data_IF_283773010093
#
_entry.id   IF_283773010093
#
_cell.length_a   1.000
_cell.length_b   1.000
_cell.length_c   1.000
_cell.angle_alpha   90.00
_cell.angle_beta   90.00
_cell.angle_gamma   90.00
#
_symmetry.space_group_name_H-M   'P 1'
#
loop_
_entity.id
_entity.type
_entity.pdbx_description
1 polymer ?
#
# COMPACT_ATOMS: atom_id res chain seq x y z
N UNK A 1 -1.43 32.99 -0.37
CA UNK A 1 -0.36 33.92 0.49
C UNK A 1 0.57 34.59 -0.04
N UNK A 2 0.40 35.74 0.43
CA UNK A 2 1.46 37.03 0.36
C UNK A 2 2.71 37.14 -0.29
N UNK A 3 3.41 37.38 -1.63
CA UNK A 3 4.52 36.96 -1.87
C UNK A 3 5.55 37.90 -1.10
N UNK A 4 6.24 37.15 -0.57
CA UNK A 4 7.54 38.06 0.28
C UNK A 4 7.79 39.35 -0.21
N UNK A 5 7.74 40.22 0.64
CA UNK A 5 8.13 41.59 0.36
C UNK A 5 9.81 42.10 -0.55
N UNK A 6 9.99 42.55 -1.33
CA UNK A 6 11.25 42.96 -1.90
C UNK A 6 12.51 42.77 -0.60
N UNK A 7 11.98 43.54 -0.13
CA UNK A 7 13.58 43.27 1.05
C UNK A 7 13.46 41.94 1.70
N UNK A 8 12.33 41.38 1.86
CA UNK A 8 12.87 39.86 2.31
C UNK A 8 12.89 39.48 1.19
N UNK A 9 12.85 39.30 0.18
CA UNK A 9 13.31 38.71 -1.41
C UNK A 9 14.83 38.65 -1.27
N UNK A 10 15.06 39.86 -1.51
CA UNK A 10 16.68 40.56 -0.96
C UNK A 10 17.63 39.77 0.09
N UNK A 11 16.90 39.64 1.26
CA UNK A 11 17.92 39.31 2.64
C UNK A 11 17.62 37.68 2.55
N UNK A 12 16.75 37.25 1.71
CA UNK A 12 16.72 35.08 1.19
C UNK A 12 18.03 34.88 0.52
N UNK A 13 18.04 36.10 -0.75
CA UNK A 13 18.98 35.86 -1.58
C UNK A 13 20.21 36.14 -0.82
N UNK A 14 20.27 37.17 -0.29
CA UNK A 14 21.69 37.35 0.79
C UNK A 14 21.59 36.00 1.37
N UNK A 15 21.24 35.21 2.35
CA UNK A 15 21.01 34.44 3.00
C UNK A 15 21.45 33.33 2.62
N UNK A 16 21.10 32.74 1.05
CA UNK A 16 21.58 32.04 0.17
C UNK A 16 22.65 31.94 -0.58
N UNK A 17 23.65 33.31 -0.21
CA UNK A 17 24.66 33.25 -0.79
C UNK A 17 26.01 32.25 0.49
N UNK A 18 26.48 31.46 -0.54
CA UNK A 18 28.10 30.81 0.17
C UNK A 18 28.77 31.46 0.31
N UNK A 19 29.03 31.89 1.12
CA UNK A 19 30.18 32.80 1.52
C UNK A 19 31.29 32.19 2.23
N UNK A 20 32.72 31.95 2.20
CA UNK A 20 33.61 30.67 2.86
C UNK A 20 33.71 31.60 4.21
N UNK A 21 33.15 32.46 4.81
CA UNK A 21 33.32 33.06 6.79
C UNK A 21 31.60 32.50 7.11
N UNK A 22 31.08 31.77 6.43
CA UNK A 22 29.37 31.66 6.38
C UNK A 22 29.66 30.24 6.99
N UNK A 23 28.83 29.64 7.79
CA UNK A 23 28.55 28.40 8.05
C UNK A 23 27.06 27.83 7.89
N UNK A 24 26.12 28.83 7.77
CA UNK A 24 25.07 28.49 7.87
C UNK A 24 23.98 28.96 6.74
N UNK A 25 23.65 28.18 5.49
CA UNK A 25 23.15 28.64 4.44
C UNK A 25 21.39 28.69 4.02
N UNK A 26 20.91 29.29 3.55
CA UNK A 26 19.38 29.32 3.04
C UNK A 26 19.34 28.76 1.67
N UNK A 27 18.94 27.62 1.99
CA UNK A 27 18.60 26.73 0.80
C UNK A 27 17.21 26.86 0.02
N UNK A 28 16.21 26.57 0.57
CA UNK A 28 14.73 27.51 0.28
C UNK A 28 13.59 27.52 1.75
N UNK A 29 12.09 28.16 0.42
CA UNK A 29 11.22 27.96 1.69
C UNK A 29 10.37 26.93 1.17
N UNK A 30 9.13 26.67 1.50
CA UNK A 30 7.62 25.91 1.64
C UNK A 30 6.80 26.80 1.23
N UNK A 31 5.53 26.81 0.51
CA UNK A 31 4.56 27.83 0.78
C UNK A 31 4.11 27.92 1.93
N UNK A 32 4.25 27.38 2.93
CA UNK A 32 4.05 27.59 4.21
C UNK A 32 4.50 29.16 5.32
N UNK A 33 5.70 29.30 4.79
CA UNK A 33 6.45 30.24 4.69
C UNK A 33 7.80 29.64 5.91
N UNK A 34 7.81 28.13 6.17
CA UNK A 34 9.22 27.83 6.72
C UNK A 34 10.41 28.04 5.86
N UNK A 35 11.39 27.74 6.82
CA UNK A 35 12.44 28.15 5.78
C UNK A 35 13.72 27.49 6.21
N UNK A 36 14.08 26.67 5.13
CA UNK A 36 15.44 25.63 5.08
C UNK A 36 16.88 25.78 5.02
N UNK A 37 17.18 25.42 6.00
CA UNK A 37 18.95 25.39 6.06
C UNK A 37 19.77 24.05 5.51
N UNK A 38 20.99 25.15 5.62
CA UNK A 38 22.19 24.07 5.85
C UNK A 38 23.04 23.94 6.90
N UNK A 39 23.76 23.69 7.24
CA UNK A 39 24.90 23.94 7.80
C UNK A 39 26.01 23.10 8.33
N UNK A 40 27.09 23.31 8.75
CA UNK A 40 28.58 22.16 9.27
C UNK A 40 28.30 22.73 10.84
N UNK A 41 28.18 21.21 11.55
CA UNK A 41 28.05 21.38 12.33
C UNK A 41 30.06 21.22 13.24
N UNK A 42 29.87 22.31 14.13
CA UNK A 42 31.64 22.09 14.51
C UNK A 42 32.02 20.85 15.24
N UNK A 43 30.93 19.68 15.85
CA UNK A 43 31.76 18.84 16.49
C UNK A 43 31.44 17.70 15.50
N UNK A 44 30.58 17.68 14.11
CA UNK A 44 30.77 16.92 13.25
C UNK A 44 31.28 17.61 11.89
N UNK A 45 31.88 18.28 11.76
CA UNK A 45 32.59 18.72 10.31
C UNK A 45 32.29 18.16 9.18
N UNK A 46 32.19 16.82 8.57
CA UNK A 46 32.43 16.06 7.32
C UNK A 46 31.12 15.43 7.16
N UNK A 47 29.93 16.46 7.84
CA UNK A 47 28.40 16.42 7.42
C UNK A 47 27.53 17.64 7.61
N UNK A 48 27.16 17.89 6.50
CA UNK A 48 26.18 18.79 6.49
C UNK A 48 24.85 18.73 6.78
N UNK A 49 24.18 19.44 8.11
CA UNK A 49 23.14 19.02 8.38
C UNK A 49 22.38 19.98 7.55
N UNK A 50 20.83 19.54 8.12
CA UNK A 50 19.77 20.41 7.40
C UNK A 50 19.24 20.21 8.60
N UNK A 51 18.28 21.86 8.54
CA UNK A 51 17.46 22.10 10.01
C UNK A 51 16.27 23.44 9.27
N UNK A 52 14.85 22.95 9.66
CA UNK A 52 14.23 23.72 9.08
C UNK A 52 13.69 24.86 10.52
N UNK A 53 13.39 26.01 9.93
CA UNK A 53 13.22 27.04 11.17
C UNK A 53 11.67 27.60 10.32
N UNK A 54 10.78 27.25 11.46
CA UNK A 54 9.62 27.47 11.07
C UNK A 54 8.98 28.88 11.43
N UNK A 55 7.43 29.37 11.07
CA UNK A 55 7.48 30.89 11.07
C UNK A 55 7.07 31.30 12.03
N UNK A 56 7.13 32.34 12.79
CA UNK A 56 7.09 32.96 14.16
C UNK A 56 5.95 32.77 14.46
N UNK A 57 4.71 32.40 13.19
CA UNK A 57 3.17 32.83 13.61
C UNK A 57 2.96 31.49 13.61
N UNK A 58 3.76 30.33 14.13
CA UNK A 58 3.02 28.88 14.66
C UNK A 58 3.58 28.64 16.24
N UNK A 59 2.14 28.64 16.84
CA UNK A 59 2.06 28.39 18.64
C UNK A 59 2.60 27.29 18.58
N UNK A 60 2.83 25.87 18.49
CA UNK A 60 3.55 24.64 18.62
C UNK A 60 4.45 23.96 17.56
N UNK A 61 5.36 23.44 17.58
CA UNK A 61 5.97 22.50 16.86
C UNK A 61 5.53 21.37 15.83
N UNK A 62 4.44 20.38 17.27
CA UNK A 62 3.92 19.83 16.69
C UNK A 62 2.97 19.98 15.30
N UNK A 63 2.31 21.42 15.61
CA UNK A 63 1.07 21.65 14.00
C UNK A 63 1.92 21.75 12.99
N UNK A 64 3.08 21.87 13.01
CA UNK A 64 3.74 21.90 11.74
C UNK A 64 3.89 21.42 10.69
N UNK A 65 2.87 21.52 9.56
CA UNK A 65 2.88 20.47 8.78
C UNK A 65 3.80 20.99 7.51
N UNK A 66 5.11 20.44 7.65
CA UNK A 66 6.31 20.02 6.24
C UNK A 66 5.77 19.21 4.96
N UNK A 67 5.83 19.56 4.11
CA UNK A 67 5.21 18.94 2.64
C UNK A 67 6.38 17.42 2.98
N UNK A 68 6.02 16.57 2.14
CA UNK A 68 6.76 15.17 2.30
C UNK A 68 8.57 15.37 1.29
N UNK A 69 8.12 16.36 0.42
CA UNK A 69 9.34 16.53 -0.40
C UNK A 69 10.50 17.12 0.14
N UNK A 70 9.92 18.22 1.25
CA UNK A 70 10.71 18.99 2.04
C UNK A 70 11.24 17.66 3.40
N UNK A 71 10.77 16.96 3.69
CA UNK A 71 11.19 15.51 4.51
C UNK A 71 12.18 14.98 3.69
N UNK A 72 11.73 14.68 2.85
CA UNK A 72 12.59 13.89 2.15
C UNK A 72 14.28 14.46 1.71
N UNK A 73 14.23 15.49 1.79
CA UNK A 73 15.46 16.70 1.71
C UNK A 73 15.85 17.06 2.81
N UNK A 74 14.99 16.78 4.17
CA UNK A 74 15.92 17.23 5.63
C UNK A 74 16.58 15.86 6.44
N UNK A 75 15.77 14.69 5.53
CA UNK A 75 15.81 13.62 5.97
C UNK A 75 17.22 13.00 5.19
N UNK A 76 17.87 13.77 3.94
CA UNK A 76 19.28 13.35 3.16
C UNK A 76 18.83 12.36 2.16
N UNK A 77 17.19 11.73 2.06
CA UNK A 77 16.88 11.28 1.09
C UNK A 77 16.83 11.63 -0.94
N UNK A 78 16.87 13.00 -0.36
CA UNK A 78 17.27 13.58 -1.63
C UNK A 78 18.01 14.84 -1.79
N UNK A 79 19.09 14.39 -2.51
CA UNK A 79 20.08 15.51 -2.32
C UNK A 79 19.40 17.61 -3.40
N UNK A 80 19.05 17.41 -4.22
CA UNK A 80 18.42 18.80 -4.28
C UNK A 80 17.03 18.96 -3.82
N UNK A 81 16.92 19.99 -2.88
CA UNK A 81 15.80 20.57 -2.62
C UNK A 81 14.62 21.09 -3.46
N UNK A 82 13.55 20.77 -2.78
CA UNK A 82 12.19 20.83 -3.63
C UNK A 82 12.32 22.20 -4.39
N UNK A 83 11.54 22.25 -5.34
CA UNK A 83 11.81 23.76 -6.26
C UNK A 83 9.91 24.58 -5.68
N UNK A 84 10.32 25.58 -6.08
CA UNK A 84 8.75 26.69 -5.59
C UNK A 84 7.70 25.49 -7.29
N UNK A 85 8.02 25.72 -8.18
CA UNK A 85 7.21 25.23 -8.68
C UNK A 85 6.85 23.46 -8.70
N UNK A 86 7.88 23.17 -8.45
CA UNK A 86 7.31 21.50 -7.92
C UNK A 86 6.57 21.42 -6.66
N UNK A 87 6.73 22.40 -5.62
CA UNK A 87 5.47 22.59 -4.65
C UNK A 87 4.11 22.98 -4.81
N UNK A 88 4.10 23.85 -6.18
CA UNK A 88 3.15 24.46 -6.98
C UNK A 88 2.03 23.21 -7.41
N UNK A 89 2.83 22.46 -8.09
CA UNK A 89 2.80 21.79 -9.13
C UNK A 89 1.87 20.04 -8.01
N UNK A 90 2.63 19.80 -7.17
CA UNK A 90 2.06 18.81 -5.84
C UNK A 90 0.96 19.27 -5.47
N UNK A 91 0.85 20.28 -4.78
CA UNK A 91 -1.02 21.46 -4.76
C UNK A 91 -1.91 20.64 -5.78
N UNK A 92 -1.73 21.05 -6.67
CA UNK A 92 -2.36 21.14 -8.06
C UNK A 92 -2.91 19.44 -8.74
N UNK A 93 -1.69 18.67 -8.17
CA UNK A 93 -1.63 17.45 -8.24
C UNK A 93 -2.64 16.55 -7.28
N UNK A 94 -2.80 17.14 -5.85
CA UNK A 94 -3.50 16.78 -4.90
C UNK A 94 -4.73 16.99 -5.09
N UNK A 95 -4.97 18.23 -5.26
CA UNK A 95 -6.41 19.12 -6.09
C UNK A 95 -6.73 17.96 -7.42
N UNK A 96 -6.62 17.65 -8.06
CA UNK A 96 -7.11 16.78 -9.04
C UNK A 96 -7.47 15.43 -8.36
N UNK A 97 -6.28 14.77 -7.84
CA UNK A 97 -6.21 13.33 -7.55
C UNK A 97 -7.71 13.19 -6.57
N UNK A 98 -7.91 14.17 -5.65
CA UNK A 98 -8.82 14.34 -4.83
C UNK A 98 -9.97 14.22 -5.63
N UNK A 99 -10.68 15.00 -6.71
CA UNK A 99 -11.74 15.37 -7.66
C UNK A 99 -11.73 13.71 -8.70
N UNK A 100 -10.33 13.28 -8.99
CA UNK A 100 -10.50 11.62 -10.08
C UNK A 100 -11.08 11.12 -8.68
N UNK A 101 -10.77 10.85 -7.47
CA UNK A 101 -11.17 9.43 -6.90
C UNK A 101 -12.45 9.92 -6.14
N UNK A 102 -13.60 11.20 -5.91
CA UNK A 102 -14.58 11.19 -6.34
C UNK A 102 -15.37 10.69 -7.07
N UNK A 103 -15.08 11.31 -8.10
CA UNK A 103 -15.85 10.35 -9.43
C UNK A 103 -15.25 8.62 -9.70
N UNK A 104 -14.50 8.56 -9.10
CA UNK A 104 -14.14 6.65 -9.02
C UNK A 104 -15.76 6.33 -8.09
N UNK A 105 -15.46 6.55 -6.73
CA UNK A 105 -16.45 6.68 -5.89
C UNK A 105 -17.74 6.70 -6.52
N UNK A 106 -18.07 7.80 -6.62
CA UNK A 106 -19.39 7.78 -7.67
C UNK A 106 -20.12 6.57 -8.61
N UNK A 107 -18.68 6.49 -9.41
CA UNK A 107 -18.73 5.56 -10.05
C UNK A 107 -18.94 3.77 -9.78
N UNK A 108 -18.52 3.74 -8.65
CA UNK A 108 -18.37 2.90 -7.53
C UNK A 108 -20.07 2.74 -7.30
N UNK A 109 -20.35 3.50 -6.52
CA UNK A 109 -21.32 3.55 -5.90
C UNK A 109 -22.97 3.27 -6.71
N UNK A 110 -22.72 3.79 -7.92
CA UNK A 110 -23.68 3.67 -8.47
C UNK A 110 -23.66 2.57 -9.35
N UNK A 111 -22.50 1.51 -9.36
CA UNK A 111 -22.85 0.22 -10.07
C UNK A 111 -23.90 -0.76 -8.83
N UNK A 112 -24.37 -1.24 -9.41
CA UNK A 112 -25.63 -2.28 -8.51
C UNK A 112 -24.65 -3.06 -7.98
N UNK A 113 -24.62 -3.16 -6.47
CA UNK A 113 -23.48 -4.13 -5.83
C UNK A 113 -24.30 -5.39 -6.55
N UNK A 114 -23.71 -6.48 -7.16
CA UNK A 114 -24.28 -8.50 -7.13
C UNK A 114 -24.58 -8.84 -5.73
N UNK A 115 -24.22 -8.15 -4.77
CA UNK A 115 -24.20 -8.23 -3.26
C UNK A 115 -25.39 -8.02 -2.64
N UNK A 116 -25.78 -6.96 -3.08
CA UNK A 116 -26.95 -6.56 -3.05
C UNK A 116 -28.63 -7.73 -2.60
N UNK A 117 -28.89 -7.86 -1.99
CA UNK A 117 -29.42 -9.07 -1.91
C UNK A 117 -31.03 -8.76 -2.84
N UNK A 118 -30.99 -9.52 -3.80
CA UNK A 118 -32.59 -9.62 -4.13
C UNK A 118 -33.32 -8.69 -3.68
N UNK A 119 -33.49 -7.75 -4.00
CA UNK A 119 -35.00 -6.86 -3.69
C UNK A 119 -35.80 -8.22 -3.74
N UNK A 120 -37.02 -8.16 -3.03
CA UNK A 120 -38.09 -9.51 -2.57
C UNK A 120 -38.94 -9.78 -3.98
N UNK A 121 -38.70 -9.14 -4.77
CA UNK A 121 -39.84 -9.32 -6.21
C UNK A 121 -38.87 -9.97 -7.12
N UNK A 122 -38.14 -10.98 -6.87
CA UNK A 122 -37.99 -12.64 -7.55
C UNK A 122 -39.38 -12.98 -7.27
N UNK A 123 -40.39 -12.80 -8.56
CA UNK A 123 -41.04 -13.76 -8.65
C UNK A 123 -40.35 -14.83 -8.59
N UNK A 124 -41.22 -16.23 -7.07
CA UNK A 124 -41.13 -17.37 -6.89
C UNK A 124 -41.10 -18.37 -8.10
N UNK A 125 -39.71 -18.95 -8.34
CA UNK A 125 -39.60 -20.09 -9.23
C UNK A 125 -40.97 -20.60 -9.29
N UNK A 126 -42.01 -20.91 -10.38
CA UNK A 126 -42.50 -21.40 -10.55
C UNK A 126 -43.23 -23.12 -10.39
N UNK A 127 -41.79 -23.87 -9.94
CA UNK A 127 -41.49 -25.17 -9.29
C UNK A 127 -42.05 -25.29 -8.27
N UNK A 128 -43.40 -25.26 -8.13
CA UNK A 128 -43.73 -26.06 -7.00
C UNK A 128 -44.17 -27.21 -7.32
N UNK A 129 -43.48 -28.56 -7.06
CA UNK A 129 -43.86 -29.81 -7.41
C UNK A 129 -44.84 -29.99 -6.25
N UNK A 130 -45.88 -29.93 -6.59
CA UNK A 130 -46.94 -30.44 -6.34
C UNK A 130 -47.25 -32.29 -6.57
N UNK A 131 -46.45 -32.80 -5.55
CA UNK A 131 -46.56 -34.35 -6.12
C UNK A 131 -47.30 -34.74 -4.61
N UNK A 132 -48.16 -35.50 -5.04
CA UNK A 132 -49.43 -35.47 -4.00
C UNK A 132 -49.13 -37.41 -3.36
N UNK A 133 -47.90 -37.86 -3.22
CA UNK A 133 -47.34 -38.82 -3.37
C UNK A 133 -46.25 -38.97 -2.15
N UNK A 134 -46.13 -38.02 -1.51
CA UNK A 134 -45.03 -37.58 -0.80
C UNK A 134 -45.09 -38.42 0.81
N UNK A 135 -45.85 -38.80 0.93
CA UNK A 135 -45.90 -39.38 2.55
C UNK A 135 -45.85 -41.30 2.58
N UNK A 136 -44.35 -41.22 2.39
CA UNK A 136 -43.80 -42.29 2.84
C UNK A 136 -43.24 -41.90 3.94
N UNK A 137 -43.63 -42.54 5.30
CA UNK A 137 -42.79 -42.51 7.04
C UNK A 137 -41.44 -42.57 6.67
N UNK A 138 -40.95 -41.78 7.38
CA UNK A 138 -39.00 -41.58 6.68
C UNK A 138 -38.60 -42.91 7.91
N UNK A 139 -38.14 -44.21 7.16
CA UNK A 139 -37.83 -45.03 7.92
C UNK A 139 -36.10 -44.65 8.42
N UNK A 140 -35.74 -44.16 9.15
CA UNK A 140 -34.32 -44.01 10.03
C UNK A 140 -33.18 -42.98 9.15
N UNK A 141 -32.86 -42.36 10.34
CA UNK A 141 -31.91 -41.36 9.54
C UNK A 141 -30.87 -41.85 9.20
N UNK A 142 -30.25 -41.72 8.03
CA UNK A 142 -29.05 -42.25 7.98
C UNK A 142 -27.77 -41.22 7.75
N UNK A 143 -27.17 -41.08 9.04
CA UNK A 143 -26.40 -39.85 9.45
C UNK A 143 -25.01 -39.77 8.36
N UNK A 144 -25.18 -39.15 7.33
CA UNK A 144 -24.10 -39.02 6.45
C UNK A 144 -24.30 -38.29 5.41
N UNK A 145 -24.59 -37.01 5.42
CA UNK A 145 -24.94 -35.76 4.44
C UNK A 145 -24.93 -34.75 4.83
N UNK A 146 -23.69 -34.74 5.88
CA UNK A 146 -23.18 -33.41 6.15
C UNK A 146 -22.62 -32.39 5.03
N UNK A 147 -23.59 -30.88 4.92
CA UNK A 147 -23.12 -29.71 4.72
C UNK A 147 -21.85 -29.75 5.48
N UNK A 148 -20.47 -29.48 4.93
CA UNK A 148 -19.33 -29.63 5.64
C UNK A 148 -19.28 -28.14 5.49
N UNK A 149 -19.00 -27.28 6.79
CA UNK A 149 -18.25 -25.80 7.11
C UNK A 149 -17.12 -26.50 6.32
N UNK A 150 -16.63 -25.44 6.13
CA UNK A 150 -15.25 -24.98 5.96
C UNK A 150 -13.96 -25.06 6.99
N UNK A 151 -14.46 -26.05 7.84
CA UNK A 151 -12.76 -26.04 8.84
C UNK A 151 -12.76 -27.76 9.07
N UNK A 152 -11.87 -27.93 8.35
CA UNK A 152 -11.38 -29.30 8.37
C UNK A 152 -11.10 -29.77 9.97
N UNK A 153 -11.00 -31.01 10.56
CA UNK A 153 -10.85 -31.92 11.78
C UNK A 153 -9.59 -31.79 12.15
N UNK A 154 -9.20 -31.06 13.06
CA UNK A 154 -7.67 -31.29 13.14
C UNK A 154 -6.66 -31.92 13.42
N UNK A 155 -6.98 -33.64 13.50
CA UNK A 155 -6.44 -34.80 12.88
C UNK A 155 -5.95 -34.84 11.29
N UNK A 156 -6.38 -34.50 10.74
CA UNK A 156 -5.91 -33.76 8.56
C UNK A 156 -5.00 -32.54 8.94
N UNK A 157 -5.10 -31.88 10.37
CA UNK A 157 -3.74 -31.10 9.94
C UNK A 157 -2.95 -31.49 10.19
N UNK A 158 -2.53 -32.66 11.37
CA UNK A 158 -1.47 -32.98 11.83
C UNK A 158 -0.72 -34.26 10.49
N UNK A 159 -1.62 -34.94 9.80
CA UNK A 159 -1.39 -35.77 8.65
C UNK A 159 -0.66 -34.90 7.38
N UNK A 160 -0.89 -34.25 7.70
CA UNK A 160 -0.30 -32.99 6.19
C UNK A 160 1.13 -32.38 6.98
N UNK A 161 1.09 -32.10 8.29
CA UNK A 161 2.40 -31.95 8.66
C UNK A 161 3.61 -32.52 9.35
N UNK A 162 3.13 -34.03 8.59
CA UNK A 162 3.72 -35.50 8.24
C UNK A 162 4.29 -35.86 6.83
N UNK A 163 3.91 -34.80 5.94
CA UNK A 163 4.47 -34.58 4.45
C UNK A 163 3.86 -36.20 3.65
N UNK A 164 2.74 -36.80 4.29
CA UNK A 164 2.03 -37.91 3.16
C UNK A 164 0.79 -36.99 2.81
N UNK A 165 1.21 -37.16 1.37
CA UNK A 165 0.18 -36.81 0.55
C UNK A 165 -0.27 -38.06 -0.84
N UNK A 166 -0.93 -38.73 -0.02
CA UNK A 166 -1.94 -39.69 -0.96
C UNK A 166 -3.14 -39.32 -1.06
N UNK A 167 -3.26 -39.37 -2.25
CA UNK A 167 -4.95 -39.21 -2.74
C UNK A 167 -5.89 -38.40 -2.82
N UNK A 168 -4.92 -36.69 -3.25
CA UNK A 168 -6.29 -35.70 -3.89
C UNK A 168 -6.65 -36.13 -5.32
N UNK A 169 -7.60 -36.38 -5.31
CA UNK A 169 -8.69 -36.81 -6.20
C UNK A 169 -9.11 -35.41 -7.20
N UNK A 170 -8.70 -36.29 -8.26
CA UNK A 170 -8.80 -35.37 -10.15
C UNK A 170 -10.38 -35.17 -10.54
N UNK A 171 -10.71 -33.82 -9.73
CA UNK A 171 -12.05 -33.00 -9.99
C UNK A 171 -12.36 -32.78 -11.47
N UNK A 172 -13.79 -34.34 -11.68
CA UNK A 172 -14.30 -34.17 -12.65
C UNK A 172 -14.79 -32.97 -13.53
N UNK A 173 -13.92 -32.51 -14.23
CA UNK A 173 -14.08 -31.07 -14.71
C UNK A 173 -12.71 -31.14 -16.54
N UNK A 174 -13.63 -32.36 -17.28
CA UNK A 174 -12.31 -32.26 -18.51
C UNK A 174 -13.48 -31.85 -19.53
N UNK A 175 -14.29 -30.47 -19.57
CA UNK A 175 -14.74 -29.46 -20.51
C UNK A 175 -14.03 -29.12 -21.44
N UNK A 176 -13.68 -30.48 -22.92
CA UNK A 176 -13.37 -29.69 -24.05
C UNK A 176 -14.09 -28.27 -24.31
N UNK A 177 -13.14 -27.21 -24.29
CA UNK A 177 -13.50 -25.96 -24.75
C UNK A 177 -12.47 -25.37 -25.37
N UNK A 178 -12.39 -25.56 -26.98
CA UNK A 178 -11.69 -25.09 -28.36
C UNK A 178 -11.91 -23.98 -28.74
N UNK A 179 -11.96 -22.90 -27.66
CA UNK A 179 -12.11 -21.43 -28.73
C UNK A 179 -10.74 -20.74 -28.35
N UNK A 180 -9.83 -20.38 -29.65
CA UNK A 180 -8.69 -19.76 -29.66
C UNK A 180 -9.40 -18.52 -29.21
N UNK A 181 -8.56 -18.56 -28.04
CA UNK A 181 -8.63 -17.28 -27.24
C UNK A 181 -7.05 -16.10 -27.54
N UNK A 182 -7.20 -15.19 -28.55
CA UNK A 182 -6.24 -14.59 -29.02
C UNK A 182 -5.39 -14.28 -27.24
N UNK A 183 -4.09 -14.62 -27.62
CA UNK A 183 -3.24 -14.15 -25.94
C UNK A 183 -3.17 -12.47 -25.93
N UNK A 184 -3.21 -12.49 -24.71
CA UNK A 184 -3.09 -10.72 -24.16
C UNK A 184 -1.84 -10.60 -24.61
N UNK A 185 -1.41 -9.37 -25.21
CA UNK A 185 0.18 -9.28 -25.11
C UNK A 185 0.83 -8.64 -24.03
N UNK A 186 0.65 -8.51 -22.76
CA UNK A 186 0.76 -8.06 -21.63
C UNK A 186 1.31 -9.47 -20.68
N UNK A 187 0.83 -10.43 -21.28
CA UNK A 187 1.16 -11.97 -20.44
C UNK A 187 2.64 -12.39 -20.84
N UNK A 188 2.98 -11.89 -21.89
CA UNK A 188 4.81 -12.35 -22.10
C UNK A 188 5.46 -11.32 -21.07
N UNK A 189 5.16 -10.17 -20.02
CA UNK A 189 5.86 -9.52 -19.78
C UNK A 189 5.87 -9.88 -17.74
N UNK A 190 4.99 -10.47 -17.52
CA UNK A 190 4.85 -10.94 -16.00
C UNK A 190 6.04 -11.95 -15.88
N UNK A 191 6.45 -11.65 -15.07
CA UNK A 191 7.72 -12.89 -14.15
C UNK A 191 6.46 -14.06 -13.65
N UNK A 192 6.42 -15.42 -14.43
CA UNK A 192 6.22 -16.59 -14.15
C UNK A 192 7.21 -17.05 -12.68
N UNK A 193 6.27 -16.31 -11.57
CA UNK A 193 6.25 -16.69 -10.08
C UNK A 193 6.63 -15.36 -9.10
N UNK A 194 5.85 -16.47 -8.16
CA UNK A 194 6.04 -14.80 -6.85
C UNK A 194 6.95 -14.77 -6.74
N UNK A 195 7.55 -13.86 -5.64
CA UNK A 195 9.16 -13.59 -5.03
C UNK A 195 9.39 -13.89 -4.75
N UNK A 196 9.05 -14.56 -3.74
CA UNK A 196 9.12 -15.25 -2.53
C UNK A 196 8.76 -17.18 -2.67
N UNK A 197 8.62 -17.79 -3.34
CA UNK A 197 8.48 -19.22 -3.89
C UNK A 197 10.12 -19.87 -3.63
N UNK A 198 10.76 -19.24 -3.98
CA UNK A 198 12.38 -20.15 -3.66
C UNK A 198 12.72 -19.51 -1.94
N UNK A 199 12.15 -18.80 -1.47
CA UNK A 199 12.88 -18.30 -0.33
C UNK A 199 12.63 -19.40 1.31
N UNK A 200 13.35 -20.07 1.38
CA UNK A 200 13.41 -20.48 2.55
C UNK A 200 14.53 -20.65 3.82
N UNK A 201 14.64 -19.94 5.07
CA UNK A 201 15.15 -19.43 5.64
C UNK A 201 16.52 -20.28 6.31
N UNK A 202 17.92 -20.28 6.38
CA UNK A 202 18.60 -21.06 6.80
C UNK A 202 18.60 -21.08 8.27
N UNK A 203 18.36 -22.44 9.04
CA UNK A 203 18.59 -22.76 10.44
C UNK A 203 19.64 -21.88 11.10
N UNK A 204 19.56 -21.28 11.99
CA UNK A 204 20.58 -20.67 13.00
C UNK A 204 21.47 -21.78 13.76
N UNK A 205 22.28 -21.87 13.42
CA UNK A 205 23.42 -23.14 13.77
C UNK A 205 25.09 -22.35 14.80
N UNK A 206 25.06 -22.07 15.83
CA UNK A 206 25.84 -21.39 16.84
C UNK A 206 27.76 -22.24 16.35
N UNK A 207 27.98 -21.12 15.77
CA UNK A 207 29.49 -21.85 16.15
C UNK A 207 30.25 -22.45 17.31
N UNK A 208 30.47 -23.57 17.42
CA UNK A 208 31.68 -24.06 18.44
C UNK A 208 32.59 -23.68 18.85
N UNK A 209 33.04 -22.98 19.96
CA UNK A 209 34.06 -22.38 20.64
C UNK A 209 35.44 -23.17 20.87
N UNK A 210 36.01 -23.50 19.66
CA UNK A 210 37.16 -23.36 19.74
C UNK A 210 38.22 -23.04 21.14
N UNK A 211 38.37 -23.98 21.60
CA UNK A 211 39.65 -23.88 22.95
C UNK A 211 40.79 -24.13 22.77
N UNK A 212 41.56 -23.10 22.32
CA UNK A 212 42.95 -23.36 21.97
C UNK A 212 43.65 -23.48 23.28
N UNK A 213 45.24 -24.63 23.32
CA UNK A 213 45.89 -25.64 23.71
C UNK A 213 46.83 -23.85 23.75
#
# INVERSE_FOLDING_TARGET
MSKPGAIARAWFRWKSLRLPWRKTFLIGFDLSGNTFWEFKDALNANRMRRIVKYSNNTPHYSDVKVTPQWHQWLRHTREEPPTIQEQQYEISRQAMMKRLAAEADERWNSQPSFLDSPSKSQPQPAIGVKDPGGYAPQTEPEASQGVRSAVDEPSKVDKASQGQQEGLDEGRFKGKKTRDRKENPWEKLQPKGNAGENWQPEGWAPKPMERGR
#
